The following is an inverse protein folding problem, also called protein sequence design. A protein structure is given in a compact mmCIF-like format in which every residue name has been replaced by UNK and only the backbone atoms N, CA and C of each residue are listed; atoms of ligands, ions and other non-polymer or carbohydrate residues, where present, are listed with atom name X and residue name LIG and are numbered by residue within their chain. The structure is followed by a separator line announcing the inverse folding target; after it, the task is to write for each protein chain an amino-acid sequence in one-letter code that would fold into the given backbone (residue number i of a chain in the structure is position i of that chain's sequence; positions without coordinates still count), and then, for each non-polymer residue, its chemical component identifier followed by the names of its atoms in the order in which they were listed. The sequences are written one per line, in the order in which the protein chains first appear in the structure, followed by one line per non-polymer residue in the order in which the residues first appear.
data_IF_770393870722
#
_entry.id   IF_770393870722
#
_cell.length_a   1.000
_cell.length_b   1.000
_cell.length_c   1.000
_cell.angle_alpha   90.00
_cell.angle_beta   90.00
_cell.angle_gamma   90.00
#
_symmetry.space_group_name_H-M   'P 1'
#
loop_
_entity.id
_entity.type
_entity.pdbx_description
1 polymer ?
#
# COMPACT_ATOMS: atom_id res chain seq x y z
N UNK A 1 -6.33 -2.10 1.74
CA UNK A 1 -6.60 -0.71 2.57
C UNK A 1 -8.48 -1.26 3.55
N UNK A 2 -9.06 -1.85 2.64
CA UNK A 2 -10.68 -1.90 3.19
C UNK A 2 -10.70 -2.95 4.34
N UNK A 3 -9.60 -3.94 4.34
CA UNK A 3 -9.73 -4.84 5.39
C UNK A 3 -9.10 -4.10 6.39
N UNK A 4 -8.27 -3.47 6.67
CA UNK A 4 -7.18 -2.50 7.63
C UNK A 4 -8.59 -1.64 7.98
N UNK A 5 -9.08 -0.63 7.06
CA UNK A 5 -9.98 0.27 8.08
C UNK A 5 -11.09 -0.54 8.87
N UNK A 6 -11.91 -1.55 8.23
CA UNK A 6 -12.72 -2.50 8.85
C UNK A 6 -12.56 -3.45 10.09
N UNK A 7 -11.05 -3.39 10.28
CA UNK A 7 -10.56 -3.71 11.40
C UNK A 7 -10.51 -3.38 12.59
N UNK A 8 -9.91 -1.92 11.83
CA UNK A 8 -10.23 -0.38 12.87
C UNK A 8 -11.27 -0.07 13.49
N UNK A 9 -12.55 0.02 12.76
CA UNK A 9 -13.41 0.25 12.95
C UNK A 9 -14.24 -1.11 14.18
N UNK A 10 -13.72 -2.07 14.05
CA UNK A 10 -14.18 -3.39 15.42
C UNK A 10 -13.16 -2.75 16.22
N UNK A 11 -12.09 -2.61 16.47
CA UNK A 11 -11.73 -1.72 17.90
C UNK A 11 -12.49 -1.15 18.53
N UNK A 12 -12.62 0.28 17.70
CA UNK A 12 -13.39 1.31 17.87
C UNK A 12 -14.20 0.90 18.80
N UNK A 13 -15.45 0.23 17.98
CA UNK A 13 -16.63 -0.48 18.87
C UNK A 13 -16.19 -1.47 19.74
N UNK A 14 -15.20 -2.35 19.84
CA UNK A 14 -14.53 -2.95 21.32
C UNK A 14 -14.68 -2.15 22.05
N UNK A 15 -13.68 -0.81 22.28
CA UNK A 15 -13.40 0.33 22.76
C UNK A 15 -14.38 0.75 23.49
N UNK A 16 -15.70 1.17 22.85
CA UNK A 16 -17.23 1.97 23.17
C UNK A 16 -17.84 0.77 24.03
N UNK A 17 -17.98 -0.22 23.48
CA UNK A 17 -18.24 -0.70 24.29
C UNK A 17 -18.06 -1.52 25.87
N UNK A 18 -16.02 -1.46 25.58
CA UNK A 18 -15.43 -1.66 27.01
C UNK A 18 -16.05 -0.81 28.16
N UNK A 19 -16.23 0.97 27.87
CA UNK A 19 -16.64 1.76 28.82
C UNK A 19 -17.84 1.04 29.83
N UNK A 20 -18.60 0.09 29.63
CA UNK A 20 -20.31 -0.05 30.09
C UNK A 20 -19.39 -1.08 30.83
N UNK A 21 -18.08 -1.38 31.11
CA UNK A 21 -17.99 -2.64 31.65
C UNK A 21 -16.95 -1.90 33.15
N UNK A 22 -16.88 -0.41 33.31
CA UNK A 22 -16.74 -0.43 34.42
C UNK A 22 -14.74 0.03 34.69
N UNK A 23 -14.56 0.15 36.17
CA UNK A 23 -13.38 -0.35 36.33
C UNK A 23 -12.39 -1.36 35.98
N UNK A 24 -13.13 -2.74 36.12
CA UNK A 24 -12.73 -3.62 35.29
C UNK A 24 -12.06 -3.86 33.65
N UNK A 25 -12.71 -3.15 33.05
CA UNK A 25 -12.16 -3.27 31.70
C UNK A 25 -11.13 -1.76 31.49
N UNK A 26 -10.38 -1.23 32.46
CA UNK A 26 -10.12 0.36 32.34
C UNK A 26 -8.29 -0.29 31.81
N UNK A 27 -7.28 -1.40 31.89
CA UNK A 27 -6.51 -1.61 31.54
C UNK A 27 -6.56 -2.18 29.82
N UNK A 28 -8.03 -3.06 29.98
CA UNK A 28 -8.16 -3.23 28.31
C UNK A 28 -8.52 -1.49 27.75
N UNK A 29 -8.84 -0.81 27.90
CA UNK A 29 -9.54 0.62 27.60
C UNK A 29 -8.12 1.18 26.98
N UNK A 30 -6.82 1.12 28.27
CA UNK A 30 -5.91 1.74 27.53
C UNK A 30 -5.10 0.72 26.96
N UNK A 31 -5.32 -0.21 26.79
CA UNK A 31 -4.47 -0.92 25.66
C UNK A 31 -5.30 -0.64 23.92
N UNK A 32 -6.14 -0.78 23.88
CA UNK A 32 -6.70 -0.42 23.10
C UNK A 32 -6.84 1.08 22.43
N UNK A 33 -6.94 1.84 23.99
CA UNK A 33 -6.78 3.34 22.95
C UNK A 33 -4.81 3.71 22.67
N UNK A 34 -3.98 2.92 23.05
CA UNK A 34 -3.01 3.05 22.41
C UNK A 34 -2.44 2.22 21.15
N UNK A 35 -3.26 0.98 21.18
CA UNK A 35 -3.32 0.11 19.67
C UNK A 35 -3.72 1.14 18.73
N UNK A 36 -4.84 1.69 18.84
CA UNK A 36 -5.59 2.56 17.78
C UNK A 36 -4.80 4.13 17.54
N UNK A 37 -4.19 4.85 18.62
CA UNK A 37 -3.48 5.58 17.88
C UNK A 37 -2.00 5.61 17.39
N UNK A 38 -0.99 4.39 17.45
CA UNK A 38 -0.42 3.69 16.96
C UNK A 38 -0.86 3.26 15.09
N UNK A 39 -1.77 2.50 15.34
CA UNK A 39 -2.18 1.78 13.97
C UNK A 39 -3.14 3.11 13.14
N UNK A 40 -3.74 3.69 13.83
CA UNK A 40 -4.23 5.20 12.59
C UNK A 40 -2.88 5.54 12.12
N UNK A 41 -1.62 5.94 13.11
CA UNK A 41 -0.75 6.62 12.39
C UNK A 41 0.25 5.99 11.04
N UNK A 42 0.12 4.50 11.38
CA UNK A 42 0.78 3.57 10.31
C UNK A 42 -0.28 3.74 9.30
N UNK A 43 -1.24 3.40 9.27
CA UNK A 43 -2.76 3.46 8.61
C UNK A 43 -2.22 4.47 7.25
N UNK A 44 -1.85 5.98 7.87
CA UNK A 44 -1.90 7.12 7.36
C UNK A 44 -0.07 7.04 6.65
N UNK A 45 0.17 6.50 6.81
CA UNK A 45 1.58 6.86 6.41
C UNK A 45 1.46 5.47 5.54
N UNK A 46 0.86 4.86 5.20
CA UNK A 46 0.54 3.17 4.23
C UNK A 46 -0.33 4.19 3.22
N UNK A 47 -1.15 4.97 3.39
CA UNK A 47 -2.16 5.53 2.10
C UNK A 47 -0.78 6.95 1.52
N UNK A 48 -0.42 7.69 2.33
CA UNK A 48 0.86 8.69 1.64
C UNK A 48 1.56 7.90 0.98
N UNK A 49 2.11 6.57 1.45
CA UNK A 49 3.10 5.63 0.32
C UNK A 49 2.47 4.98 -0.88
N UNK A 50 1.44 4.63 -0.61
CA UNK A 50 0.49 4.11 -1.44
C UNK A 50 0.03 5.47 -2.79
N UNK A 51 -0.14 6.29 -2.69
CA UNK A 51 -0.41 7.64 -3.35
C UNK A 51 0.76 8.48 -3.82
N UNK A 52 1.80 8.18 -3.00
CA UNK A 52 2.91 8.20 -3.49
C UNK A 52 3.73 8.14 -5.01
N UNK A 53 3.11 6.43 -4.69
CA UNK A 53 3.73 5.38 -5.44
C UNK A 53 3.13 5.25 -7.14
N UNK A 54 1.51 5.37 -6.67
CA UNK A 54 0.45 5.94 -7.39
C UNK A 54 0.91 7.14 -8.44
N UNK A 55 0.91 8.06 -8.13
CA UNK A 55 1.76 9.28 -8.60
C UNK A 55 3.04 9.06 -9.40
N UNK A 56 3.97 8.19 -9.20
CA UNK A 56 5.26 8.00 -9.70
C UNK A 56 5.58 6.99 -10.74
N UNK A 57 3.79 5.80 -10.57
CA UNK A 57 3.37 4.80 -11.94
C UNK A 57 2.91 5.75 -12.69
N UNK A 58 1.72 7.09 -12.30
CA UNK A 58 0.29 7.43 -13.74
C UNK A 58 1.89 8.25 -14.19
N UNK A 59 3.06 8.85 -13.65
CA UNK A 59 3.77 9.92 -14.30
C UNK A 59 4.80 9.16 -15.09
N UNK A 60 5.44 7.92 -14.91
CA UNK A 60 5.70 6.97 -15.80
C UNK A 60 5.07 6.65 -16.82
N UNK A 61 3.87 6.40 -16.81
CA UNK A 61 2.63 5.67 -17.81
C UNK A 61 2.96 7.46 -19.02
N UNK A 62 2.61 8.22 -18.47
CA UNK A 62 2.63 9.68 -18.99
C UNK A 62 3.95 9.95 -20.10
N UNK A 63 5.14 9.30 -19.48
CA UNK A 63 6.49 9.52 -20.10
C UNK A 63 6.49 8.60 -21.49
N UNK A 64 5.81 7.47 -20.90
CA UNK A 64 5.88 6.43 -22.38
C UNK A 64 4.68 6.99 -23.65
N UNK A 65 4.14 8.13 -23.18
CA UNK A 65 2.69 8.32 -23.87
C UNK A 65 1.79 7.57 -23.59
N UNK A 66 1.61 6.66 -22.30
CA UNK A 66 0.48 5.93 -22.30
C UNK A 66 -0.94 6.63 -20.97
N UNK A 67 -2.03 6.23 -20.96
CA UNK A 67 -2.88 6.88 -20.29
C UNK A 67 -2.72 6.32 -19.38
N UNK A 68 -2.77 6.85 -17.90
CA UNK A 68 -2.48 6.23 -16.73
C UNK A 68 -3.80 5.90 -16.39
N UNK A 69 -5.11 6.27 -16.73
CA UNK A 69 -6.46 5.42 -16.35
C UNK A 69 -6.57 3.94 -16.97
N UNK A 70 -5.75 3.82 -18.25
CA UNK A 70 -6.21 2.62 -18.35
C UNK A 70 -4.99 1.38 -18.10
N UNK A 71 -3.76 2.05 -17.32
CA UNK A 71 -2.97 1.33 -15.99
C UNK A 71 -3.90 0.69 -14.99
N UNK A 72 -4.38 0.06 -14.36
CA UNK A 72 -4.69 0.01 -13.05
C UNK A 72 -3.74 -0.42 -11.88
N UNK A 73 -3.71 -0.21 -11.17
CA UNK A 73 -2.37 -0.24 -10.35
C UNK A 73 -2.09 -1.66 -9.94
N UNK A 74 -2.92 -2.72 -9.65
CA UNK A 74 -2.36 -4.05 -9.92
C UNK A 74 -1.78 -3.89 -10.93
N UNK A 75 -2.10 -3.85 -12.43
CA UNK A 75 -1.02 -4.28 -13.31
C UNK A 75 0.13 -2.71 -13.49
N UNK A 76 0.33 -2.19 -13.00
CA UNK A 76 1.15 -1.10 -12.91
C UNK A 76 2.35 -1.96 -12.61
N UNK A 77 2.52 -2.50 -11.26
CA UNK A 77 3.88 -3.32 -10.65
C UNK A 77 3.92 -4.17 -11.94
N UNK A 78 3.42 -4.72 -12.77
CA UNK A 78 3.40 -5.84 -13.58
C UNK A 78 4.21 -5.35 -14.35
N UNK A 79 3.12 -4.33 -15.30
CA UNK A 79 4.36 -3.59 -16.56
C UNK A 79 5.59 -2.87 -16.02
N UNK A 80 5.45 -2.71 -14.74
CA UNK A 80 7.21 -2.44 -14.16
C UNK A 80 7.93 -3.45 -14.39
N UNK A 81 7.84 -3.62 -13.66
CA UNK A 81 8.46 -6.06 -13.71
C UNK A 81 8.67 -6.15 -14.93
N UNK A 82 7.37 -5.98 -16.06
CA UNK A 82 7.73 -7.00 -17.10
C UNK A 82 8.54 -5.40 -18.21
N UNK A 83 8.65 -4.00 -17.71
CA UNK A 83 9.37 -3.36 -18.59
C UNK A 83 10.79 -3.82 -17.96
N UNK A 84 11.36 -3.68 -16.69
CA UNK A 84 12.67 -3.94 -16.32
C UNK A 84 13.01 -4.80 -16.62
N UNK A 85 12.64 -5.92 -16.48
CA UNK A 85 12.61 -7.92 -17.47
C UNK A 85 13.26 -7.67 -18.67
N UNK A 86 12.04 -6.93 -19.41
CA UNK A 86 12.54 -7.38 -21.08
C UNK A 86 13.29 -6.20 -21.07
N UNK A 87 14.03 -5.10 -20.68
CA UNK A 87 15.01 -4.31 -20.97
C UNK A 87 16.18 -5.16 -20.47
N UNK A 88 16.08 -5.52 -19.44
CA UNK A 88 17.57 -6.67 -18.71
C UNK A 88 18.01 -7.43 -19.91
N UNK A 89 16.61 -8.29 -20.04
CA UNK A 89 16.70 -9.64 -21.22
C UNK A 89 17.52 -8.84 -22.37
N UNK A 90 16.73 -8.40 -22.95
CA UNK A 90 16.83 -7.53 -24.14
C UNK A 90 18.48 -6.99 -24.44
N UNK A 91 18.46 -6.27 -23.01
CA UNK A 91 19.93 -5.87 -23.25
C UNK A 91 21.13 -6.91 -23.01
N UNK A 92 21.01 -7.94 -22.19
CA UNK A 92 21.73 -9.48 -22.10
C UNK A 92 21.63 -10.09 -23.50
N UNK A 93 20.78 -10.38 -23.98
CA UNK A 93 20.67 -10.96 -25.59
C UNK A 93 21.65 -10.23 -26.38
N UNK A 94 21.34 -9.11 -26.32
CA UNK A 94 22.46 -8.09 -27.26
C UNK A 94 23.66 -8.13 -26.93
N UNK A 95 23.95 -8.36 -26.08
CA UNK A 95 25.38 -8.73 -25.99
C UNK A 95 26.16 -9.79 -26.02
N UNK A 96 24.85 -11.16 -25.98
CA UNK A 96 25.78 -12.11 -26.21
C UNK A 96 25.55 -12.32 -28.13
N UNK A 97 24.74 -11.81 -28.68
CA UNK A 97 24.62 -12.29 -29.99
C UNK A 97 25.54 -10.85 -30.66
N UNK A 98 25.92 -10.03 -30.30
CA UNK A 98 27.14 -9.24 -30.52
C UNK A 98 28.64 -8.97 -29.92
N UNK A 99 28.49 -10.50 -29.80
CA UNK A 99 29.93 -11.17 -29.28
C UNK A 99 30.06 -12.50 -29.99
N UNK A 100 29.47 -12.36 -31.43
CA UNK A 100 29.82 -13.51 -32.30
C UNK A 100 30.60 -12.63 -33.99
#
# INVERSE_FOLDING_TARGET
MQAVSKGLEKVEQELTASVNDGAISAGFQKVLKNFLDTAEAEVRSLISLYSEVGRNADSLSQYFGEDPARCPFEQGMVLFFLIVQFTFYTSHMKRITNLK
#
